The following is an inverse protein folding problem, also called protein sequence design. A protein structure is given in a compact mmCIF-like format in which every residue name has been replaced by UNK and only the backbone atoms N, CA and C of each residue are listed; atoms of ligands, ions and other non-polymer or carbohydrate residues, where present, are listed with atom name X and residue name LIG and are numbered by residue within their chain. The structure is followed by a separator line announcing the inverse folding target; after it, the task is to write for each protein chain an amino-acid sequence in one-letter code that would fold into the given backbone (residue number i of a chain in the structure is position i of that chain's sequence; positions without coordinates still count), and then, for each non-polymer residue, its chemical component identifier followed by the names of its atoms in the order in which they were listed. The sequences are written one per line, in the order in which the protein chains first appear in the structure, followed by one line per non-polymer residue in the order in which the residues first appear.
data_IF_811515708549
#
_entry.id   IF_811515708549
#
_cell.length_a   1.000
_cell.length_b   1.000
_cell.length_c   1.000
_cell.angle_alpha   90.00
_cell.angle_beta   90.00
_cell.angle_gamma   90.00
#
_symmetry.space_group_name_H-M   'P 1'
#
loop_
_entity.id
_entity.type
_entity.pdbx_description
1 polymer ?
#
# COMPACT_ATOMS: atom_id res chain seq x y z
N UNK A 1 8.64 5.92 6.97
CA UNK A 1 8.21 6.47 5.29
C UNK A 1 6.78 6.81 5.20
N UNK A 2 5.95 5.61 4.77
CA UNK A 2 4.44 5.57 4.55
C UNK A 2 3.54 5.98 6.27
N UNK A 3 3.82 5.46 7.03
CA UNK A 3 3.70 5.89 8.46
C UNK A 3 3.03 7.58 8.35
N UNK A 4 4.36 8.01 8.23
CA UNK A 4 4.15 9.37 8.37
C UNK A 4 3.18 10.65 7.33
N UNK A 5 2.24 9.54 6.52
CA UNK A 5 1.52 10.55 5.78
C UNK A 5 0.38 9.93 5.68
N UNK A 6 -0.02 8.68 6.73
CA UNK A 6 -1.62 8.61 6.70
C UNK A 6 -2.23 9.33 7.58
N UNK A 7 -2.04 10.43 8.31
CA UNK A 7 -2.90 11.53 8.92
C UNK A 7 -3.15 12.35 7.61
N UNK A 8 -2.60 12.35 6.58
CA UNK A 8 -2.86 13.21 5.35
C UNK A 8 -3.93 12.79 4.54
N UNK A 9 -4.05 11.11 4.79
CA UNK A 9 -5.11 10.60 3.79
C UNK A 9 -6.47 9.93 5.19
N UNK A 10 -6.53 10.79 6.12
CA UNK A 10 -7.55 9.89 6.86
C UNK A 10 -8.57 10.37 6.73
N UNK A 11 -9.62 9.40 6.57
CA UNK A 11 -10.81 8.71 5.82
C UNK A 11 -11.20 8.80 4.28
N UNK A 12 -9.87 8.67 3.53
CA UNK A 12 -9.49 8.58 2.12
C UNK A 12 -8.79 7.39 2.05
N UNK A 13 -8.05 6.95 2.23
CA UNK A 13 -7.22 5.72 2.35
C UNK A 13 -7.22 5.15 3.55
N UNK A 14 -7.44 3.91 3.19
CA UNK A 14 -6.78 3.04 4.55
C UNK A 14 -5.70 1.85 4.33
N UNK A 15 -5.14 2.31 5.22
CA UNK A 15 -3.46 1.54 5.50
C UNK A 15 -3.68 0.18 5.75
N UNK A 16 -3.50 -1.06 5.80
CA UNK A 16 -3.36 -2.13 6.52
C UNK A 16 -1.88 -2.73 6.15
N UNK A 17 -1.10 -3.28 7.21
CA UNK A 17 0.22 -3.92 7.41
C UNK A 17 0.23 -5.27 7.51
N UNK A 18 1.03 -5.61 6.48
CA UNK A 18 1.02 -7.41 6.14
C UNK A 18 2.73 -7.81 6.99
N UNK A 19 2.32 -8.56 8.46
CA UNK A 19 3.87 -8.23 8.72
C UNK A 19 3.84 -9.58 8.15
N UNK A 20 5.33 -9.70 7.42
CA UNK A 20 5.96 -10.73 6.56
C UNK A 20 6.41 -11.95 7.87
N UNK A 21 6.41 -11.59 8.98
CA UNK A 21 6.70 -12.72 10.15
C UNK A 21 5.89 -13.55 10.77
N UNK A 22 4.71 -12.99 10.18
CA UNK A 22 3.23 -13.86 10.88
C UNK A 22 3.22 -14.65 9.34
N UNK A 23 2.43 -15.62 9.68
CA UNK A 23 1.82 -17.00 9.12
C UNK A 23 1.20 -16.25 8.13
N UNK A 24 0.20 -15.09 8.57
CA UNK A 24 -1.26 -14.52 7.62
C UNK A 24 -0.54 -13.78 6.63
N UNK A 25 0.42 -12.85 6.80
CA UNK A 25 1.39 -12.11 6.26
C UNK A 25 2.18 -12.53 5.16
N UNK A 26 2.98 -13.49 5.38
CA UNK A 26 3.92 -14.67 4.77
C UNK A 26 2.69 -15.26 3.74
N UNK A 27 1.64 -15.63 4.11
CA UNK A 27 0.45 -15.90 2.90
C UNK A 27 -0.13 -14.91 1.83
N UNK A 28 -0.52 -13.92 2.50
CA UNK A 28 -0.49 -12.43 1.57
C UNK A 28 -0.07 -12.46 0.94
N UNK A 29 1.93 -12.01 1.30
CA UNK A 29 2.39 -11.72 0.24
C UNK A 29 2.82 -12.42 -0.32
N UNK A 30 2.89 -14.55 -0.37
CA UNK A 30 2.82 -14.88 -1.60
C UNK A 30 1.95 -15.29 -2.43
N UNK A 31 0.63 -14.70 -1.89
CA UNK A 31 -1.08 -14.91 -2.81
C UNK A 31 -0.49 -13.98 -3.39
N UNK A 32 -0.16 -12.72 -3.72
CA UNK A 32 0.17 -11.27 -4.73
C UNK A 32 1.62 -11.82 -5.06
N UNK A 33 2.49 -12.98 -4.89
CA UNK A 33 3.79 -12.81 -5.48
C UNK A 33 4.65 -11.43 -5.27
N UNK A 34 4.61 -11.40 -3.78
CA UNK A 34 5.73 -10.05 -3.16
C UNK A 34 6.60 -10.71 -2.63
N UNK A 35 7.71 -10.33 -2.47
CA UNK A 35 8.93 -11.00 -2.21
C UNK A 35 10.09 -10.02 -1.36
N UNK A 36 9.71 -8.51 -1.48
CA UNK A 36 10.15 -7.62 -0.86
C UNK A 36 9.12 -6.41 -0.56
N UNK A 37 9.68 -5.56 -0.16
CA UNK A 37 9.19 -4.12 0.75
C UNK A 37 8.13 -3.91 -0.36
N UNK A 38 6.92 -3.91 -0.15
CA UNK A 38 5.69 -3.18 -1.36
C UNK A 38 4.83 -2.99 -0.89
N UNK A 39 4.36 -1.61 -1.46
CA UNK A 39 3.06 -1.41 -1.69
C UNK A 39 1.75 -2.15 -2.30
N UNK A 40 1.10 -2.59 -2.17
CA UNK A 40 -0.14 -3.14 -2.62
C UNK A 40 -1.67 -2.38 -2.65
N UNK A 41 -2.05 -1.82 -3.97
CA UNK A 41 -3.42 -0.81 -3.93
C UNK A 41 -4.25 -1.81 -4.67
N UNK A 42 -5.21 -1.04 -3.22
CA UNK A 42 -6.47 -2.19 -3.75
C UNK A 42 -7.99 -1.23 -3.98
N UNK A 43 -9.08 -1.59 -4.24
CA UNK A 43 -10.18 -0.73 -4.34
C UNK A 43 -11.05 -1.20 -3.21
N UNK A 44 -12.03 -0.62 -2.73
CA UNK A 44 -13.01 -1.02 -1.62
C UNK A 44 -13.30 -2.64 -1.50
N UNK A 45 -13.71 -2.97 -2.56
CA UNK A 45 -14.34 -4.40 -2.83
C UNK A 45 -12.94 -5.81 -2.88
N UNK A 46 -11.79 -5.42 -2.55
CA UNK A 46 -10.91 -5.79 -2.41
C UNK A 46 -10.17 -6.21 -3.79
N UNK A 47 -10.69 -5.36 -4.70
CA UNK A 47 -9.70 -5.77 -6.56
C UNK A 47 -8.06 -5.24 -6.17
N UNK A 48 -7.44 -6.04 -6.52
CA UNK A 48 -6.11 -5.45 -6.79
C UNK A 48 -5.89 -4.32 -7.98
N UNK A 49 -5.39 -3.01 -7.38
CA UNK A 49 -5.39 -2.13 -8.30
C UNK A 49 -3.95 -2.03 -8.88
N UNK A 50 -2.97 -2.02 -8.78
CA UNK A 50 -1.37 -2.03 -8.67
C UNK A 50 -0.53 -2.20 -7.64
N UNK A 51 0.33 -2.67 -8.15
CA UNK A 51 2.04 -2.81 -6.83
C UNK A 51 2.67 -1.66 -7.10
N UNK A 52 3.68 -1.31 -5.72
CA UNK A 52 4.96 -0.36 -5.81
C UNK A 52 6.22 -1.09 -4.76
N UNK A 53 6.97 -1.35 -5.46
CA UNK A 53 8.36 -1.86 -5.00
C UNK A 53 9.11 -1.32 -4.50
N UNK A 54 9.74 -1.09 -3.22
CA UNK A 54 10.87 -0.75 -2.71
C UNK A 54 10.46 0.72 -2.41
N UNK A 55 11.17 1.14 -1.18
CA UNK A 55 10.92 2.43 -0.85
C UNK A 55 11.20 3.57 -1.81
N UNK A 56 10.38 4.18 -1.30
CA UNK A 56 9.82 5.87 -1.90
C UNK A 56 9.41 6.76 -1.10
N UNK A 57 10.89 7.94 -1.78
CA UNK A 57 10.34 9.22 -1.34
C UNK A 57 8.55 10.08 -0.79
N UNK A 58 8.59 10.52 0.31
CA UNK A 58 7.34 10.70 1.31
C UNK A 58 6.73 11.64 -0.69
N UNK A 59 7.55 12.93 -0.93
CA UNK A 59 6.30 13.50 -1.63
C UNK A 59 5.98 12.41 -3.14
N UNK A 60 7.28 11.49 -3.71
CA UNK A 60 6.77 10.47 -4.77
C UNK A 60 5.57 9.83 -4.60
N UNK A 61 5.33 9.25 -2.95
CA UNK A 61 4.59 8.59 -2.59
C UNK A 61 2.74 9.38 -2.71
N UNK A 62 2.97 10.76 -2.08
CA UNK A 62 1.90 11.46 -2.29
C UNK A 62 1.09 11.55 -3.45
N UNK A 63 1.99 11.90 -4.68
CA UNK A 63 1.04 11.81 -5.96
C UNK A 63 0.79 10.10 -6.48
N UNK A 64 1.68 9.04 -6.43
CA UNK A 64 1.12 8.04 -6.63
C UNK A 64 -0.16 8.03 -5.86
N UNK A 65 -0.71 7.79 -4.71
CA UNK A 65 -1.99 7.78 -3.91
C UNK A 65 -2.81 8.79 -4.37
N UNK A 66 -2.56 9.92 -4.63
CA UNK A 66 -3.36 11.17 -5.62
C UNK A 66 -4.14 10.49 -6.83
N UNK A 67 -2.88 9.90 -7.24
CA UNK A 67 -3.69 9.23 -8.83
C UNK A 67 -3.76 7.49 -8.82
N UNK A 68 -3.34 7.11 -8.04
CA UNK A 68 -4.03 5.88 -7.64
C UNK A 68 -6.07 5.44 -7.39
N UNK A 69 -5.86 6.51 -6.58
CA UNK A 69 -7.32 6.66 -5.95
C UNK A 69 -7.81 7.84 -6.60
N UNK A 70 -7.65 8.45 -7.57
CA UNK A 70 -8.63 9.45 -8.07
C UNK A 70 -8.69 10.77 -7.12
N UNK A 71 -7.74 10.65 -6.37
CA UNK A 71 -8.26 12.10 -4.89
C UNK A 71 -7.91 13.81 -5.24
N UNK A 72 -7.92 13.65 -6.61
CA UNK A 72 -7.55 15.06 -7.20
C UNK A 72 -9.28 15.60 -7.75
#
# INVERSE_FOLDING_TARGET
MVNSLKPEYEGKIRFLIANLNSSEGRWFAEYHNVNKVTLLFFKPDGTKISSLNGEQEPAYLRRVFDRVFNLQ
#
